data_IF_908138161057
#
_entry.id   IF_908138161057
#
_cell.length_a   1.000
_cell.length_b   1.000
_cell.length_c   1.000
_cell.angle_alpha   90.00
_cell.angle_beta   90.00
_cell.angle_gamma   90.00
#
_symmetry.space_group_name_H-M   'P 1'
#
loop_
_entity.id
_entity.type
_entity.pdbx_description
1 polymer ?
#
# COMPACT_ATOMS: atom_id res chain seq x y z
N UNK A 1 -12.69 18.09 11.87
CA UNK A 1 -12.31 17.01 11.18
C UNK A 1 -10.42 17.12 12.12
N UNK A 2 -10.36 16.62 12.98
CA UNK A 2 -9.30 16.20 13.90
C UNK A 2 -8.19 15.50 13.41
N UNK A 3 -7.10 16.17 12.84
CA UNK A 3 -5.83 15.79 12.32
C UNK A 3 -5.46 14.05 13.48
N UNK A 4 -5.21 14.29 14.34
CA UNK A 4 -5.11 13.58 14.95
C UNK A 4 -6.25 12.58 15.66
N UNK A 5 -5.44 11.36 15.53
CA UNK A 5 -6.39 10.25 16.28
C UNK A 5 -7.01 10.29 17.51
N UNK A 6 -8.01 10.11 17.70
CA UNK A 6 -9.19 10.09 19.19
C UNK A 6 -9.10 8.32 19.65
N UNK A 7 -9.95 8.18 20.67
CA UNK A 7 -10.47 7.22 21.53
C UNK A 7 -11.86 6.96 20.14
N UNK A 8 -12.37 7.77 19.67
CA UNK A 8 -13.24 7.41 18.77
C UNK A 8 -13.19 7.19 16.97
N UNK A 9 -12.16 7.74 16.55
CA UNK A 9 -11.73 7.13 15.57
C UNK A 9 -10.20 7.94 15.12
N UNK A 10 -10.06 7.52 13.63
CA UNK A 10 -8.74 7.98 13.10
C UNK A 10 -8.99 9.55 12.78
N UNK A 11 -7.83 9.86 12.90
CA UNK A 11 -7.61 11.45 12.51
C UNK A 11 -7.35 11.40 11.20
N UNK A 12 -8.16 12.88 10.51
CA UNK A 12 -7.94 13.06 9.10
C UNK A 12 -6.22 12.52 8.09
N UNK A 13 -5.20 12.83 8.50
CA UNK A 13 -3.80 12.42 8.12
C UNK A 13 -3.99 10.89 7.86
N UNK A 14 -3.92 10.27 8.84
CA UNK A 14 -4.34 8.43 9.35
C UNK A 14 -5.55 8.23 7.61
N UNK A 15 -6.37 8.48 7.54
CA UNK A 15 -7.51 8.64 6.68
C UNK A 15 -6.83 8.63 5.25
N UNK A 16 -6.76 9.99 5.51
CA UNK A 16 -5.10 10.30 3.78
C UNK A 16 -4.81 9.41 3.29
N UNK A 17 -3.87 9.17 4.30
CA UNK A 17 -2.32 8.80 3.85
C UNK A 17 -2.99 6.75 3.39
N UNK A 18 -4.00 6.09 4.45
CA UNK A 18 -4.45 5.03 3.90
C UNK A 18 -5.46 5.07 2.35
N UNK A 19 -6.35 5.97 2.47
CA UNK A 19 -7.25 5.70 0.70
C UNK A 19 -5.95 6.20 0.23
N UNK A 20 -5.13 7.09 0.25
CA UNK A 20 -3.85 7.44 -0.58
C UNK A 20 -3.52 6.57 -1.20
N UNK A 21 -2.76 5.69 -0.25
CA UNK A 21 -2.37 4.29 -0.77
C UNK A 21 -3.31 3.46 -1.52
N UNK A 22 -3.85 2.74 -0.81
CA UNK A 22 -4.99 2.16 -1.65
C UNK A 22 -5.23 2.73 -3.02
N UNK A 23 -5.73 3.51 -3.30
CA UNK A 23 -5.99 4.45 -4.82
C UNK A 23 -4.82 3.95 -5.26
N UNK A 24 -3.46 4.52 -4.98
CA UNK A 24 -2.45 4.14 -5.86
C UNK A 24 -1.98 2.92 -6.05
N UNK A 25 -2.38 2.17 -4.82
CA UNK A 25 -1.91 0.61 -5.54
C UNK A 25 -2.85 -0.33 -6.55
N UNK A 26 -3.65 0.12 -6.56
CA UNK A 26 -5.16 0.22 -7.91
C UNK A 26 -4.65 0.71 -8.94
N UNK A 27 -4.07 1.78 -8.79
CA UNK A 27 -3.29 2.86 -9.79
C UNK A 27 -2.28 1.68 -10.38
N UNK A 28 -1.47 1.54 -10.05
CA UNK A 28 -0.45 0.41 -10.23
C UNK A 28 -0.35 -0.54 -11.37
N UNK A 29 -1.43 -1.42 -10.83
CA UNK A 29 -2.05 -2.50 -11.19
C UNK A 29 -2.45 -2.25 -12.78
N UNK A 30 -3.50 -1.27 -12.67
CA UNK A 30 -4.18 -0.81 -13.96
C UNK A 30 -2.97 -0.47 -14.82
N UNK A 31 -2.04 0.88 -14.16
CA UNK A 31 -1.20 0.87 -15.32
C UNK A 31 -0.12 -0.04 -16.04
N UNK A 32 0.30 -0.73 -14.95
CA UNK A 32 0.82 -2.44 -15.61
C UNK A 32 0.26 -2.89 -16.23
N UNK A 33 -1.04 -3.66 -16.09
CA UNK A 33 -1.84 -4.84 -17.07
C UNK A 33 -1.95 -3.80 -18.34
N UNK A 34 -1.86 -2.51 -18.43
CA UNK A 34 -2.33 -1.87 -19.21
C UNK A 34 -1.28 -1.52 -20.22
N UNK A 35 0.26 -1.37 -19.77
CA UNK A 35 1.45 -1.34 -20.44
C UNK A 35 2.00 -2.69 -21.01
N UNK A 36 1.34 -3.74 -20.63
CA UNK A 36 1.59 -5.22 -21.16
C UNK A 36 0.88 -5.49 -22.41
N UNK A 37 -0.17 -4.56 -22.53
CA UNK A 37 -0.95 -4.91 -23.93
C UNK A 37 -0.15 -4.05 -24.89
N UNK A 38 0.52 -3.17 -24.65
CA UNK A 38 1.37 -1.86 -25.77
C UNK A 38 2.53 -2.77 -26.70
N UNK A 39 2.54 -2.56 -27.83
CA UNK A 39 3.57 -3.15 -28.39
C UNK A 39 4.74 -2.10 -27.71
N UNK A 40 6.04 -2.83 -28.00
CA UNK A 40 7.07 -1.95 -27.27
C UNK A 40 7.62 -0.66 -28.16
N UNK A 41 7.74 0.46 -27.01
CA UNK A 41 7.68 1.72 -27.90
C UNK A 41 8.33 2.91 -26.74
N UNK A 42 7.89 4.25 -27.22
CA UNK A 42 7.39 5.04 -26.04
C UNK A 42 6.56 5.03 -25.20
N UNK A 43 5.43 4.57 -25.91
CA UNK A 43 3.95 4.48 -24.71
C UNK A 43 4.31 3.40 -23.78
N UNK A 44 4.57 2.13 -23.90
CA UNK A 44 4.71 1.51 -23.19
C UNK A 44 6.15 2.04 -22.03
N UNK A 45 7.09 2.39 -22.32
CA UNK A 45 7.80 2.58 -21.70
C UNK A 45 7.61 3.79 -20.81
N UNK A 46 7.00 4.72 -21.14
CA UNK A 46 5.97 5.66 -20.24
C UNK A 46 5.58 4.96 -19.32
N UNK A 47 4.81 4.22 -19.79
CA UNK A 47 3.41 3.37 -19.01
C UNK A 47 4.53 3.12 -17.76
N UNK A 48 5.46 2.25 -17.89
CA UNK A 48 6.56 1.85 -17.06
C UNK A 48 7.39 2.46 -16.11
N UNK A 49 7.97 3.75 -16.53
CA UNK A 49 8.59 4.62 -15.72
C UNK A 49 7.21 5.73 -14.91
N UNK A 50 5.96 5.42 -15.13
CA UNK A 50 4.93 5.98 -14.29
C UNK A 50 4.96 4.67 -13.04
N UNK A 51 4.35 3.84 -13.30
CA UNK A 51 4.85 2.52 -12.38
C UNK A 51 5.44 2.86 -11.77
N UNK A 52 6.98 2.76 -12.06
CA UNK A 52 7.89 2.87 -11.29
C UNK A 52 7.92 4.26 -10.35
N UNK A 53 7.50 5.58 -10.35
CA UNK A 53 7.48 6.87 -10.51
C UNK A 53 6.22 6.34 -9.29
N UNK A 54 5.20 5.80 -9.02
CA UNK A 54 4.07 5.48 -8.18
C UNK A 54 4.98 4.68 -7.58
N UNK A 55 5.35 3.49 -7.85
CA UNK A 55 6.19 2.90 -6.90
C UNK A 55 6.69 3.47 -5.14
N UNK A 56 7.31 4.29 -5.89
CA UNK A 56 8.63 5.15 -5.12
C UNK A 56 7.58 5.63 -3.96
N UNK A 57 6.21 6.58 -4.77
CA UNK A 57 5.74 7.87 -3.96
C UNK A 57 4.91 6.54 -3.09
N UNK A 58 4.13 5.56 -3.23
CA UNK A 58 3.70 4.23 -2.10
C UNK A 58 4.74 4.08 -1.12
N UNK A 59 5.78 3.72 -1.55
CA UNK A 59 6.89 3.72 -0.78
C UNK A 59 6.98 5.04 0.51
N UNK A 60 6.92 6.21 -0.01
CA UNK A 60 6.90 7.19 0.62
C UNK A 60 5.80 7.33 1.79
N UNK A 61 4.73 7.51 0.95
CA UNK A 61 3.46 7.14 2.08
C UNK A 61 3.20 6.59 2.66
N UNK A 62 3.88 4.83 2.62
CA UNK A 62 3.89 4.16 3.70
C UNK A 62 4.76 4.46 4.68
N UNK A 63 5.96 4.72 4.71
CA UNK A 63 6.98 5.14 5.87
C UNK A 63 6.18 6.43 6.41
N UNK A 64 5.99 7.30 5.93
CA UNK A 64 4.86 8.84 6.16
C UNK A 64 4.16 8.02 7.68
N UNK A 65 3.17 7.02 7.13
CA UNK A 65 1.95 6.37 7.37
C UNK A 65 2.55 6.15 8.89
N UNK A 66 3.80 4.88 8.59
CA UNK A 66 4.34 4.15 9.80
C UNK A 66 4.87 5.08 11.05
N UNK A 67 5.22 5.92 10.28
CA UNK A 67 6.07 7.15 11.56
C UNK A 67 4.97 8.15 11.70
N UNK A 68 3.78 8.33 11.31
CA UNK A 68 2.60 9.01 11.88
C UNK A 68 2.26 7.88 12.76
N UNK A 69 1.84 6.79 12.57
CA UNK A 69 1.44 5.35 13.47
C UNK A 69 2.21 5.61 14.65
N UNK A 70 3.56 5.67 14.70
CA UNK A 70 4.38 5.56 15.94
C UNK A 70 3.91 7.07 16.81
N UNK A 71 4.26 8.42 16.52
CA UNK A 71 4.60 9.85 16.67
C UNK A 71 2.82 9.78 17.48
N UNK A 72 2.16 9.45 16.90
CA UNK A 72 0.28 10.08 16.90
C UNK A 72 0.02 9.59 18.23
N UNK A 73 0.72 8.57 18.86
CA UNK A 73 0.34 7.96 20.50
C UNK A 73 -1.63 7.63 20.24
N UNK A 74 -1.89 8.19 19.97
CA UNK A 74 -3.64 8.29 20.25
C UNK A 74 -3.67 6.77 19.31
N UNK A 75 -5.03 5.99 19.61
CA UNK A 75 -5.74 5.02 19.29
C UNK A 75 -7.02 4.73 19.36
N UNK A 76 -7.96 4.58 18.29
CA UNK A 76 -8.82 4.37 18.78
C UNK A 76 -9.35 3.40 19.46
N UNK A 77 -10.42 3.48 20.45
CA UNK A 77 -10.59 2.08 21.30
C UNK A 77 -10.92 0.96 20.61
N UNK A 78 -10.59 0.14 21.35
CA UNK A 78 -10.28 -1.05 20.57
C UNK A 78 -11.84 -1.60 20.20
N UNK A 79 -12.72 -2.04 19.42
CA UNK A 79 -13.70 -2.73 18.85
C UNK A 79 -14.08 -4.19 19.51
N UNK A 80 -15.16 -3.97 20.39
CA UNK A 80 -14.97 -5.29 21.18
C UNK A 80 -15.31 -6.45 19.76
N UNK A 81 -14.20 -8.05 20.12
CA UNK A 81 -14.43 -9.31 19.06
C UNK A 81 -13.50 -9.69 19.72
N UNK A 82 -14.20 -11.26 19.26
CA UNK A 82 -13.35 -12.43 20.18
C UNK A 82 -11.78 -12.44 19.45
N UNK A 83 -11.40 -13.30 20.55
CA UNK A 83 -9.81 -13.40 20.62
C UNK A 83 -8.90 -13.73 19.21
N UNK A 84 -9.46 -14.60 18.87
CA UNK A 84 -9.37 -14.81 17.54
C UNK A 84 -8.99 -13.54 16.36
N UNK A 85 -10.45 -13.02 16.40
CA UNK A 85 -10.47 -11.95 15.03
C UNK A 85 -9.25 -11.21 15.11
N UNK A 86 -9.33 -10.45 16.78
CA UNK A 86 -8.45 -9.80 17.14
C UNK A 86 -6.93 -10.13 16.38
N UNK A 87 -6.68 -10.92 16.88
CA UNK A 87 -5.34 -11.74 16.58
C UNK A 87 -5.55 -11.71 14.97
N UNK A 88 -6.33 -11.75 14.00
CA UNK A 88 -6.15 -12.20 12.80
C UNK A 88 -6.50 -10.80 12.36
N UNK A 89 -6.66 -9.77 13.13
CA UNK A 89 -6.65 -8.64 12.07
C UNK A 89 -5.32 -7.75 12.67
N UNK A 90 -4.66 -7.87 13.69
CA UNK A 90 -3.24 -7.82 14.05
C UNK A 90 -2.30 -8.28 13.03
N UNK A 91 -2.48 -9.53 12.63
CA UNK A 91 -1.65 -10.03 11.67
C UNK A 91 -1.52 -10.05 10.61
N UNK A 92 -3.37 -9.65 9.78
CA UNK A 92 -3.55 -8.99 8.34
C UNK A 92 -2.86 -7.58 8.71
N UNK A 93 -2.87 -6.39 9.39
CA UNK A 93 -2.18 -5.55 9.44
C UNK A 93 -0.90 -5.42 9.29
N UNK A 94 -0.11 -6.30 10.33
CA UNK A 94 1.40 -6.54 10.22
C UNK A 94 1.71 -6.91 8.76
N UNK A 95 1.06 -7.71 8.16
CA UNK A 95 1.61 -8.33 6.91
C UNK A 95 1.39 -7.92 6.10
N UNK A 96 0.36 -6.54 5.98
CA UNK A 96 -0.28 -5.38 4.87
C UNK A 96 1.02 -4.66 5.01
N UNK A 97 2.02 -4.26 5.86
CA UNK A 97 2.36 -3.04 6.42
C UNK A 97 4.11 -3.66 5.43
N UNK A 98 4.08 -5.24 6.22
CA UNK A 98 5.38 -5.47 5.43
C UNK A 98 5.26 -5.76 3.91
N UNK A 99 4.12 -6.01 3.32
CA UNK A 99 4.01 -5.83 1.99
C UNK A 99 4.04 -5.00 1.06
N UNK A 100 3.70 -3.85 1.56
CA UNK A 100 3.49 -2.17 0.85
C UNK A 100 4.95 -1.75 1.29
N UNK A 101 5.80 -1.98 1.67
CA UNK A 101 7.13 -2.11 1.83
C UNK A 101 8.35 -2.80 0.83
N UNK A 102 7.80 -3.80 0.91
CA UNK A 102 8.55 -5.07 0.44
C UNK A 102 7.97 -5.05 -1.00
N UNK A 103 6.72 -4.58 -1.75
CA UNK A 103 7.03 -4.26 -3.08
C UNK A 103 7.73 -3.59 -3.56
N UNK A 104 7.61 -2.20 -3.64
CA UNK A 104 8.27 -1.61 -4.31
C UNK A 104 9.86 -1.39 -3.74
N UNK A 105 10.06 -2.15 -3.20
CA UNK A 105 11.57 -2.34 -2.72
C UNK A 105 11.93 -3.54 -4.01
N UNK A 106 11.15 -4.24 -3.57
CA UNK A 106 11.37 -5.51 -5.00
C UNK A 106 11.71 -4.96 -6.04
N UNK A 107 11.14 -4.36 -6.32
CA UNK A 107 10.88 -3.49 -7.86
C UNK A 107 11.79 -2.63 -8.08
N UNK A 108 12.46 -1.55 -7.13
CA UNK A 108 13.50 -0.97 -7.04
C UNK A 108 14.76 -1.79 -7.24
N UNK A 109 14.89 -3.12 -6.82
CA UNK A 109 15.82 -3.81 -6.98
C UNK A 109 15.72 -4.42 -8.18
N UNK A 110 14.76 -4.90 -9.17
CA UNK A 110 14.27 -5.59 -10.21
C UNK A 110 15.18 -4.39 -11.48
N UNK A 111 14.79 -3.34 -11.10
CA UNK A 111 15.15 -2.09 -12.08
C UNK A 111 16.50 -1.80 -12.12
N UNK A 112 16.97 -1.68 -10.82
CA UNK A 112 18.36 -1.53 -10.70
C UNK A 112 19.26 -3.04 -11.40
N UNK A 113 18.81 -3.86 -10.99
CA UNK A 113 19.56 -5.36 -11.41
C UNK A 113 19.56 -5.27 -13.13
N UNK A 114 18.15 -4.81 -13.98
CA UNK A 114 18.38 -4.69 -15.15
C UNK A 114 19.12 -3.60 -15.98
N UNK A 115 19.90 -2.60 -15.01
CA UNK A 115 21.15 -1.63 -15.04
C UNK A 115 20.16 -0.26 -15.38
N UNK A 116 18.56 -0.33 -15.22
CA UNK A 116 17.72 0.91 -15.49
C UNK A 116 17.65 1.82 -14.03
N UNK A 117 17.76 3.51 -14.24
CA UNK A 117 17.38 3.76 -12.60
C UNK A 117 16.22 4.37 -12.37
N UNK A 118 15.74 4.38 -11.14
CA UNK A 118 14.06 4.23 -11.14
C UNK A 118 14.49 5.54 -11.25
N UNK A 119 13.30 6.54 -12.07
CA UNK A 119 13.01 7.61 -12.15
C UNK A 119 11.70 8.04 -11.57
N UNK A 120 11.60 9.43 -10.94
CA UNK A 120 10.65 10.16 -9.63
C UNK A 120 9.48 11.10 -10.75
N UNK A 121 8.75 11.06 -11.54
CA UNK A 121 8.00 11.78 -12.20
C UNK A 121 8.63 12.54 -13.43
N UNK A 122 9.82 12.33 -13.67
CA UNK A 122 11.06 13.14 -14.45
C UNK A 122 11.70 14.30 -13.94
N UNK A 123 11.18 14.57 -12.71
CA UNK A 123 12.37 15.46 -11.66
C UNK A 123 13.53 15.05 -11.20
N UNK A 124 13.60 13.97 -11.06
CA UNK A 124 15.07 13.04 -10.60
C UNK A 124 14.87 11.97 -10.69
N UNK A 125 16.35 10.65 -10.22
CA UNK A 125 16.19 9.29 -10.48
C UNK A 125 16.67 9.20 -8.90
N UNK A 126 16.00 8.03 -8.28
CA UNK A 126 16.79 7.67 -7.49
C UNK A 126 18.24 6.63 -7.73
N UNK A 127 19.62 6.71 -7.05
CA UNK A 127 19.85 5.57 -7.53
C UNK A 127 19.93 4.00 -7.69
N UNK A 128 20.54 3.63 -8.50
CA UNK A 128 20.60 2.10 -8.34
C UNK A 128 21.31 1.65 -6.89
N UNK A 129 20.57 0.65 -6.39
CA UNK A 129 20.75 -0.13 -5.07
C UNK A 129 21.29 -1.13 -5.20
N UNK A 130 21.37 -2.04 -6.59
CA UNK A 130 22.07 -3.09 -7.21
C UNK A 130 23.11 -3.03 -8.36
N UNK A 131 24.25 -3.98 -8.47
CA UNK A 131 24.50 -3.86 -9.73
C UNK A 131 23.82 -4.86 -10.70
N UNK A 132 24.02 -4.27 -12.29
CA UNK A 132 23.52 -4.73 -13.47
C UNK A 132 23.98 -6.73 -13.13
N UNK A 133 22.54 -7.22 -13.01
CA UNK A 133 22.69 -8.69 -13.25
C UNK A 133 21.74 -9.29 -13.65
N UNK A 134 21.47 -10.28 -14.62
CA UNK A 134 20.43 -10.68 -15.57
C UNK A 134 20.08 -11.70 -14.35
N UNK A 135 20.52 -13.12 -13.27
CA UNK A 135 20.03 -13.48 -12.81
C UNK A 135 19.26 -12.66 -11.69
N UNK A 136 19.50 -12.10 -10.96
CA UNK A 136 19.05 -11.26 -10.10
C UNK A 136 18.04 -10.10 -10.03
N UNK A 137 17.86 -10.03 -11.99
CA UNK A 137 17.10 -9.40 -12.10
C UNK A 137 15.78 -10.15 -12.26
N UNK A 138 15.70 -11.68 -13.14
CA UNK A 138 14.54 -12.66 -13.04
C UNK A 138 14.12 -13.16 -11.61
N UNK A 139 15.03 -13.17 -11.18
CA UNK A 139 14.91 -13.63 -9.30
C UNK A 139 13.92 -12.47 -8.62
N UNK A 140 13.97 -11.32 -9.14
CA UNK A 140 13.85 -10.11 -8.66
C UNK A 140 12.45 -9.91 -9.04
N UNK A 141 12.13 -10.29 -10.41
CA UNK A 141 10.76 -10.32 -11.20
C UNK A 141 9.88 -11.02 -10.84
N UNK A 142 10.01 -11.96 -10.13
CA UNK A 142 9.39 -13.21 -9.45
C UNK A 142 9.23 -13.12 -8.31
N UNK A 143 9.74 -12.83 -7.48
CA UNK A 143 9.57 -12.12 -6.22
C UNK A 143 8.57 -10.99 -6.37
N UNK A 144 8.64 -10.05 -7.21
CA UNK A 144 7.99 -8.73 -7.08
C UNK A 144 6.52 -9.66 -7.54
N UNK A 145 6.30 -9.93 -8.60
CA UNK A 145 5.34 -10.85 -8.75
C UNK A 145 4.43 -11.15 -7.53
N UNK A 146 5.16 -12.16 -7.10
CA UNK A 146 4.76 -13.12 -6.26
C UNK A 146 3.90 -12.72 -4.73
N UNK A 147 4.93 -11.47 -4.56
CA UNK A 147 4.66 -10.49 -3.39
C UNK A 147 3.28 -9.14 -3.56
N UNK A 148 3.05 -9.01 -5.08
CA UNK A 148 1.84 -8.38 -5.38
C UNK A 148 0.99 -9.69 -5.52
N UNK A 149 0.91 -10.67 -6.13
CA UNK A 149 -0.40 -11.45 -5.62
C UNK A 149 -0.76 -12.04 -4.00
N UNK A 150 0.19 -11.67 -3.48
CA UNK A 150 -0.10 -11.91 -2.53
C UNK A 150 -0.51 -10.72 -1.10
N UNK A 151 -0.03 -9.49 -1.72
CA UNK A 151 -0.46 -8.54 -1.49
C UNK A 151 -2.28 -7.95 -1.56
N UNK A 152 -2.30 -8.24 -2.94
CA UNK A 152 -3.75 -8.16 -3.98
C UNK A 152 -4.69 -9.19 -2.91
N UNK A 153 -3.95 -10.58 -2.63
CA UNK A 153 -5.28 -11.57 -1.85
C UNK A 153 -5.20 -10.88 -0.32
N UNK A 154 -4.30 -10.99 0.24
CA UNK A 154 -4.17 -10.01 1.82
C UNK A 154 -5.33 -8.66 1.83
N UNK A 155 -4.97 -7.65 0.49
CA UNK A 155 -6.04 -6.64 0.72
C UNK A 155 -7.68 -6.95 0.15
N UNK A 156 -8.04 -7.69 -0.39
CA UNK A 156 -9.02 -8.41 -1.14
C UNK A 156 -9.88 -8.58 0.52
N UNK A 157 -8.95 -10.12 1.24
CA UNK A 157 -9.43 -9.98 2.77
C UNK A 157 -10.22 -9.26 3.96
N UNK A 158 -8.66 -8.16 3.35
CA UNK A 158 -8.71 -6.84 4.36
C UNK A 158 -10.12 -6.10 4.17
N UNK A 159 -10.35 -5.97 2.94
CA UNK A 159 -11.78 -5.14 2.56
C UNK A 159 -12.73 -5.88 3.35
N UNK A 160 -12.49 -7.47 2.43
CA UNK A 160 -13.94 -8.17 2.80
C UNK A 160 -13.83 -8.27 4.68
N UNK A 161 -12.98 -8.48 5.23
CA UNK A 161 -13.32 -8.16 6.96
C UNK A 161 -14.35 -6.88 7.27
N UNK A 162 -13.24 -5.65 6.93
CA UNK A 162 -13.89 -4.30 6.95
C UNK A 162 -15.25 -4.31 6.18
N UNK A 163 -15.83 -4.61 5.58
CA UNK A 163 -17.34 -5.02 5.08
C UNK A 163 -18.27 -5.89 5.89
N UNK A 164 -17.68 -7.20 6.37
CA UNK A 164 -18.85 -7.66 6.88
C UNK A 164 -18.91 -7.07 8.28
N UNK A 165 -17.69 -6.71 9.20
CA UNK A 165 -17.66 -5.77 10.62
C UNK A 165 -18.85 -4.52 10.18
N UNK A 166 -19.18 -4.25 9.08
CA UNK A 166 -19.71 -2.83 8.79
C UNK A 166 -21.22 -3.84 8.43
N UNK A 167 -21.66 -4.50 7.72
CA UNK A 167 -22.92 -5.38 7.15
C UNK A 167 -23.50 -6.32 8.23
N UNK A 168 -22.85 -7.45 8.59
CA UNK A 168 -23.20 -8.25 9.53
C UNK A 168 -22.76 -8.19 10.94
N UNK A 169 -21.15 -7.34 11.42
CA UNK A 169 -21.18 -6.97 12.48
C UNK A 169 -21.82 -5.80 13.45
N UNK A 170 -22.13 -4.95 12.30
CA UNK A 170 -22.69 -3.90 12.49
C UNK A 170 -21.84 -2.63 13.39
N UNK A 171 -20.86 -3.04 13.23
CA UNK A 171 -19.70 -2.04 14.32
C UNK A 171 -19.17 -1.17 13.58
N UNK A 172 -18.28 0.00 14.00
CA UNK A 172 -17.72 1.48 13.85
C UNK A 172 -16.60 1.04 13.22
N UNK A 173 -15.64 -0.48 12.79
CA UNK A 173 -14.84 -0.87 12.09
C UNK A 173 -14.53 -0.17 10.97
N UNK A 174 -15.08 0.10 9.79
CA UNK A 174 -15.10 0.36 8.46
C UNK A 174 -15.35 2.06 8.93
N UNK A 175 -16.28 2.13 9.55
CA UNK A 175 -16.85 3.77 10.32
C UNK A 175 -15.51 4.22 10.37
N UNK A 176 -14.63 3.54 11.05
CA UNK A 176 -13.63 4.91 11.67
C UNK A 176 -12.23 5.37 11.00
N UNK A 177 -11.90 4.74 9.57
CA UNK A 177 -11.23 4.70 8.54
C UNK A 177 -12.05 5.30 7.34
N UNK A 178 -13.68 5.74 7.14
CA UNK A 178 -13.65 5.68 6.21
C UNK A 178 -13.53 7.49 5.80
N UNK A 179 -13.21 8.47 4.86
CA UNK A 179 -12.81 9.68 4.60
C UNK A 179 -14.21 10.14 4.71
N UNK A 180 -14.43 11.55 5.40
CA UNK A 180 -15.91 12.36 5.56
C UNK A 180 -16.47 11.63 6.37
N UNK A 181 -16.62 10.29 6.99
CA UNK A 181 -17.70 9.99 7.92
C UNK A 181 -17.08 10.34 9.31
N UNK A 182 -17.69 10.95 10.12
CA UNK A 182 -17.65 10.72 11.67
C UNK A 182 -18.07 9.32 12.57
N UNK A 183 -17.84 8.94 13.77
CA UNK A 183 -18.41 7.69 14.85
C UNK A 183 -19.52 8.30 14.29
N UNK A 184 -20.20 7.73 15.16
CA UNK A 184 -21.88 7.78 15.46
C UNK A 184 -22.24 8.47 16.66
N UNK A 185 -22.98 9.39 16.82
CA UNK A 185 -23.03 9.95 17.93
C UNK A 185 -24.20 8.90 19.10
N UNK A 186 -23.35 8.35 20.19
CA UNK A 186 -24.12 7.73 20.95
C UNK A 186 -24.64 8.23 21.83
#
# INVERSE_FOLDING_TARGET
MHWRNSLQGYGALAKFLHWAIVVLIIAQYVIIEAAEELPDGPDKFAAIANHKSIGMLVLGLALVRIAWKLVNGGRPAPVPMPRVQRIAAAAGHGLLYLLILAQPLTGWLMSSTAGYPTGFFGWFEFPMIAAENHDAHEFYEEVHEALFAVLATVAVLHALAALYHHFVRKDETLRRMLPFVGPRRT
#
